data_IF_885889850717
#
_entry.id   IF_885889850717
#
_cell.length_a   1.000
_cell.length_b   1.000
_cell.length_c   1.000
_cell.angle_alpha   90.00
_cell.angle_beta   90.00
_cell.angle_gamma   90.00
#
_symmetry.space_group_name_H-M   'P 1'
#
loop_
_entity.id
_entity.type
_entity.pdbx_description
1 polymer ?
#
# COMPACT_ATOMS: atom_id res chain seq x y z
N UNK A 1 -18.42 2.51 -17.21
CA UNK A 1 -18.26 2.05 -16.17
C UNK A 1 -17.01 2.11 -16.06
N UNK A 2 -15.94 1.11 -16.56
CA UNK A 2 -14.28 0.71 -16.00
C UNK A 2 -13.67 2.04 -15.58
N UNK A 3 -13.98 2.96 -16.70
CA UNK A 3 -12.97 4.47 -16.12
C UNK A 3 -13.20 4.91 -14.62
N UNK A 4 -14.42 4.63 -14.10
CA UNK A 4 -14.75 5.15 -12.41
C UNK A 4 -14.13 4.24 -11.76
N UNK A 5 -14.16 3.29 -11.94
CA UNK A 5 -14.00 1.78 -11.02
C UNK A 5 -12.58 2.09 -10.98
N UNK A 6 -11.68 1.60 -12.18
CA UNK A 6 -10.01 2.68 -12.11
C UNK A 6 -9.61 3.43 -11.94
N UNK A 7 -10.47 4.66 -11.86
CA UNK A 7 -9.88 5.61 -11.17
C UNK A 7 -10.53 5.64 -9.38
N UNK A 8 -11.40 5.20 -9.00
CA UNK A 8 -11.74 4.36 -7.46
C UNK A 8 -10.10 3.73 -7.03
N UNK A 9 -9.88 2.61 -7.47
CA UNK A 9 -9.29 1.90 -7.45
C UNK A 9 -7.77 2.64 -6.98
N UNK A 10 -7.38 3.09 -8.24
CA UNK A 10 -6.00 4.08 -7.95
C UNK A 10 -6.07 4.51 -6.85
N UNK A 11 -7.51 5.99 -6.69
CA UNK A 11 -7.12 6.93 -5.31
C UNK A 11 -7.18 5.90 -4.61
N UNK A 12 -8.12 4.65 -3.99
CA UNK A 12 -8.27 4.16 -2.97
C UNK A 12 -6.41 3.50 -2.57
N UNK A 13 -5.95 3.13 -3.49
CA UNK A 13 -4.47 2.55 -2.90
C UNK A 13 -3.38 3.54 -2.81
N UNK A 14 -3.65 4.46 -3.35
CA UNK A 14 -2.46 5.41 -3.93
C UNK A 14 -2.45 6.94 -2.85
N UNK A 15 -3.47 7.27 -2.75
CA UNK A 15 -3.43 8.60 -2.47
C UNK A 15 -5.28 8.35 -1.21
N UNK A 16 -5.31 7.43 -0.47
CA UNK A 16 -6.02 7.49 0.78
C UNK A 16 -5.21 7.12 1.77
N UNK A 17 -4.84 7.62 3.04
CA UNK A 17 -4.34 7.26 3.91
C UNK A 17 -5.45 6.50 4.59
N UNK A 18 -5.10 5.73 5.39
CA UNK A 18 -5.99 4.81 6.81
C UNK A 18 -5.42 5.04 8.20
N UNK A 19 -6.30 5.24 8.78
CA UNK A 19 -6.17 5.30 10.53
C UNK A 19 -5.20 3.68 10.90
N UNK A 20 -6.30 2.70 9.93
CA UNK A 20 -5.67 1.42 10.92
C UNK A 20 -4.11 0.99 10.20
N UNK A 21 -3.78 1.67 8.89
CA UNK A 21 -2.78 1.28 8.67
C UNK A 21 -1.57 2.46 8.94
N UNK A 22 -1.67 3.01 9.69
CA UNK A 22 -0.89 3.57 10.41
C UNK A 22 -0.56 5.57 9.58
N UNK A 23 -2.10 5.39 8.93
CA UNK A 23 -1.96 6.17 8.27
C UNK A 23 -1.47 6.49 6.68
N UNK A 24 -0.97 5.00 6.40
CA UNK A 24 -0.69 5.30 5.21
C UNK A 24 -1.82 4.50 4.30
N UNK A 25 -1.26 4.71 2.70
CA UNK A 25 -2.23 4.38 2.05
C UNK A 25 -2.22 2.81 1.91
N UNK A 26 -2.50 1.81 1.23
CA UNK A 26 -2.39 0.46 0.78
C UNK A 26 -1.30 -0.35 0.14
N UNK A 27 -1.05 0.62 -0.75
CA UNK A 27 0.87 0.66 -1.51
C UNK A 27 1.68 1.36 -0.25
N UNK A 28 1.81 2.19 0.07
CA UNK A 28 2.77 2.26 1.19
C UNK A 28 2.86 1.59 2.06
N UNK A 29 1.55 0.76 3.03
CA UNK A 29 1.99 -0.19 3.38
C UNK A 29 2.57 -1.49 3.56
N UNK A 30 2.11 -1.58 1.56
CA UNK A 30 3.15 -3.00 1.39
C UNK A 30 4.15 -2.69 1.08
N UNK A 31 4.81 -1.70 1.00
CA UNK A 31 6.42 -1.47 0.27
C UNK A 31 7.46 -1.51 1.91
N UNK A 32 6.35 -0.69 2.99
CA UNK A 32 6.86 -0.68 4.22
C UNK A 32 7.19 -2.06 4.46
N UNK A 33 6.54 -3.12 4.25
CA UNK A 33 6.12 -5.10 4.50
C UNK A 33 7.28 -5.21 3.52
N UNK A 34 7.34 -5.33 2.71
CA UNK A 34 8.30 -5.79 1.78
C UNK A 34 9.74 -5.19 2.12
N UNK A 35 9.91 -4.21 2.58
CA UNK A 35 11.13 -3.95 2.85
C UNK A 35 11.80 -4.67 4.26
N UNK A 36 10.98 -5.55 4.89
CA UNK A 36 10.44 -5.92 6.10
C UNK A 36 10.83 -7.08 5.99
N UNK A 37 10.57 -7.61 5.32
CA UNK A 37 10.52 -8.92 4.69
C UNK A 37 11.84 -9.37 3.75
N UNK A 38 12.37 -8.82 2.87
CA UNK A 38 13.65 -8.30 1.95
C UNK A 38 14.55 -8.16 3.61
N UNK A 39 14.79 -7.56 4.29
CA UNK A 39 15.48 -7.04 5.07
C UNK A 39 15.95 -8.48 6.15
N UNK A 40 14.85 -9.42 6.70
CA UNK A 40 14.77 -10.56 7.24
C UNK A 40 15.50 -11.57 6.79
N UNK A 41 14.78 -11.59 5.33
CA UNK A 41 15.51 -12.71 4.39
C UNK A 41 16.88 -12.72 4.14
N UNK A 42 17.34 -11.44 4.30
CA UNK A 42 19.25 -11.16 4.23
C UNK A 42 19.55 -11.16 5.32
N UNK A 43 19.10 -11.93 6.21
CA UNK A 43 19.63 -11.52 7.86
C UNK A 43 19.80 -13.11 8.74
N UNK A 44 19.13 -14.26 7.78
CA UNK A 44 19.11 -15.66 8.21
C UNK A 44 19.86 -16.35 6.92
#
# INVERSE_FOLDING_TARGET
MRNITEKWMDDYNNNRPHLALENLTPNEFLKKFEKKRTKTEFIV
#
